data_IF_822880435057
#
_entry.id   IF_822880435057
#
_cell.length_a   1.000
_cell.length_b   1.000
_cell.length_c   1.000
_cell.angle_alpha   90.00
_cell.angle_beta   90.00
_cell.angle_gamma   90.00
#
_symmetry.space_group_name_H-M   'P 1'
#
loop_
_entity.id
_entity.type
_entity.pdbx_description
1 polymer ?
#
# COMPACT_ATOMS: atom_id res chain seq x y z
N UNK A 1 -23.77 10.03 -2.78
CA UNK A 1 -23.19 10.64 -3.40
C UNK A 1 -22.37 11.84 -3.11
N UNK A 2 -21.72 12.41 -2.88
CA UNK A 2 -21.25 13.89 -2.12
C UNK A 2 -20.34 14.71 -2.84
N UNK A 3 -20.03 15.52 -2.90
CA UNK A 3 -18.98 16.60 -3.84
C UNK A 3 -18.19 17.27 -2.82
N UNK A 4 -16.61 16.94 -2.65
CA UNK A 4 -16.21 17.35 -1.45
C UNK A 4 -15.94 18.96 -2.00
N UNK A 5 -15.25 18.95 -3.74
CA UNK A 5 -15.49 20.26 -4.40
C UNK A 5 -16.08 19.86 -5.99
N UNK A 6 -16.25 21.10 -6.55
CA UNK A 6 -17.23 21.15 -7.47
C UNK A 6 -16.99 20.24 -9.00
N UNK A 7 -15.55 19.04 -8.60
CA UNK A 7 -15.46 17.92 -9.53
C UNK A 7 -15.36 16.72 -9.06
N UNK A 8 -15.44 16.79 -7.81
CA UNK A 8 -14.44 15.49 -7.21
C UNK A 8 -15.63 15.19 -6.15
N UNK A 9 -16.59 13.81 -6.98
CA UNK A 9 -17.69 13.31 -6.09
C UNK A 9 -17.40 11.78 -5.40
N UNK A 10 -17.45 11.71 -4.21
CA UNK A 10 -17.42 10.85 -3.72
C UNK A 10 -18.53 9.82 -3.33
N UNK A 11 -18.41 8.72 -3.49
CA UNK A 11 -19.54 7.42 -3.06
C UNK A 11 -19.17 7.24 -1.78
N UNK A 12 -20.02 6.99 -0.88
CA UNK A 12 -19.69 5.51 0.57
C UNK A 12 -20.61 5.31 0.64
N UNK A 13 -20.49 3.87 0.97
CA UNK A 13 -21.16 2.43 0.64
C UNK A 13 -20.47 1.66 1.44
N UNK A 14 -21.45 0.51 2.10
CA UNK A 14 -21.13 -0.94 2.71
C UNK A 14 -21.67 -1.72 1.71
N UNK A 15 -20.86 -2.94 0.99
CA UNK A 15 -21.40 -3.76 0.50
C UNK A 15 -21.69 -4.99 1.46
N UNK A 16 -22.28 -6.00 1.51
CA UNK A 16 -22.47 -7.50 1.97
C UNK A 16 -21.45 -8.43 1.14
N UNK A 17 -20.68 -9.15 1.77
CA UNK A 17 -20.29 -10.24 1.41
C UNK A 17 -20.22 -11.20 1.82
N UNK A 18 -20.12 -12.59 1.71
CA UNK A 18 -20.41 -14.08 1.82
C UNK A 18 -21.41 -14.34 1.15
N UNK A 19 -21.83 -15.65 1.64
CA UNK A 19 -23.26 -16.53 1.92
C UNK A 19 -24.18 -15.77 2.65
N UNK A 20 -23.97 -15.40 3.76
CA UNK A 20 -24.90 -14.75 4.83
C UNK A 20 -24.66 -13.01 4.53
N UNK A 21 -24.04 -12.29 3.90
CA UNK A 21 -23.91 -10.93 4.19
C UNK A 21 -23.21 -10.40 5.32
N UNK A 22 -22.65 -11.59 6.50
CA UNK A 22 -22.18 -10.92 7.16
C UNK A 22 -21.19 -10.15 7.71
N UNK A 23 -20.35 -10.55 6.50
CA UNK A 23 -19.02 -9.21 6.17
C UNK A 23 -19.80 -7.88 5.54
N UNK A 24 -19.25 -7.04 5.96
CA UNK A 24 -19.78 -5.73 5.44
C UNK A 24 -18.95 -4.84 5.21
N UNK A 25 -18.29 -4.86 4.09
CA UNK A 25 -17.40 -3.87 4.06
C UNK A 25 -17.36 -2.53 3.16
N UNK A 26 -16.25 -1.60 3.74
CA UNK A 26 -16.45 -0.28 3.01
C UNK A 26 -15.89 0.45 2.43
N UNK A 27 -16.35 0.94 1.76
CA UNK A 27 -15.66 1.22 0.16
C UNK A 27 -15.51 3.24 0.48
N UNK A 28 -14.76 3.80 -0.51
CA UNK A 28 -14.81 5.02 -1.04
C UNK A 28 -14.80 4.87 -2.64
N UNK A 29 -15.18 5.28 -3.24
CA UNK A 29 -15.33 5.43 -5.07
C UNK A 29 -15.30 6.77 -5.13
N UNK A 30 -14.47 6.90 -6.33
CA UNK A 30 -14.09 8.24 -6.98
C UNK A 30 -14.07 8.28 -8.49
N UNK A 31 -15.07 9.02 -9.29
CA UNK A 31 -15.06 8.73 -10.61
C UNK A 31 -13.96 9.66 -10.94
N UNK A 32 -13.32 8.90 -12.30
CA UNK A 32 -12.35 10.02 -13.50
C UNK A 32 -12.38 11.24 -13.34
N UNK A 33 -11.80 12.15 -12.93
CA UNK A 33 -12.04 13.63 -13.34
C UNK A 33 -12.01 13.73 -15.09
N UNK A 34 -11.34 13.21 -15.97
CA UNK A 34 -11.69 12.67 -17.27
C UNK A 34 -13.18 12.66 -17.88
N UNK A 35 -12.81 11.35 -18.17
CA UNK A 35 -14.29 10.08 -18.76
C UNK A 35 -14.47 9.42 -18.24
N UNK A 36 -15.06 9.29 -16.91
CA UNK A 36 -15.20 7.92 -16.44
C UNK A 36 -16.09 6.99 -16.94
N UNK A 37 -16.31 6.88 -18.28
CA UNK A 37 -17.21 5.80 -18.80
C UNK A 37 -16.35 5.53 -19.99
N UNK A 38 -15.20 5.17 -19.73
CA UNK A 38 -14.42 5.12 -20.75
C UNK A 38 -13.02 4.71 -20.21
N UNK A 39 -12.55 5.44 -19.32
CA UNK A 39 -11.27 5.85 -18.38
C UNK A 39 -11.48 4.29 -17.62
N UNK A 40 -10.65 3.97 -17.07
CA UNK A 40 -10.27 2.38 -16.66
C UNK A 40 -10.99 2.86 -14.96
N UNK A 41 -11.38 1.40 -14.32
CA UNK A 41 -11.72 1.17 -13.11
C UNK A 41 -10.68 0.34 -12.54
N UNK A 42 -9.84 0.90 -11.34
CA UNK A 42 -9.18 0.36 -10.13
C UNK A 42 -9.62 -0.01 -9.15
N UNK A 43 -9.88 -1.74 -8.96
CA UNK A 43 -9.87 -1.71 -7.31
C UNK A 43 -8.64 -1.67 -6.54
N UNK A 44 -8.50 -0.65 -5.86
CA UNK A 44 -7.21 -0.30 -4.65
C UNK A 44 -7.45 -0.74 -3.78
N UNK A 45 -7.30 -2.03 -3.21
CA UNK A 45 -7.10 -2.82 -1.73
C UNK A 45 -6.90 -2.28 -0.35
N UNK A 46 -6.79 -2.83 0.44
CA UNK A 46 -5.95 -2.41 1.61
C UNK A 46 -4.30 -3.13 2.13
N UNK A 47 -3.64 -2.35 3.11
CA UNK A 47 -2.11 -2.57 2.76
C UNK A 47 -2.31 -3.27 4.46
N UNK A 48 -0.99 -3.58 4.67
CA UNK A 48 -0.98 -4.24 6.10
C UNK A 48 -0.12 -5.55 6.68
N UNK A 49 -1.39 -6.51 6.37
CA UNK A 49 -2.55 -6.53 6.58
C UNK A 49 -3.11 -5.61 7.90
N UNK A 50 -4.35 -4.61 7.23
CA UNK A 50 -5.06 -4.21 8.50
C UNK A 50 -5.35 -2.54 8.59
N UNK A 51 -4.41 -2.26 7.21
CA UNK A 51 -4.38 -0.46 7.06
C UNK A 51 -5.58 -0.17 6.32
N UNK A 52 -5.92 1.24 6.97
CA UNK A 52 -7.53 1.58 6.35
C UNK A 52 -7.45 1.87 5.27
N UNK A 53 -8.12 1.76 3.93
CA UNK A 53 -8.07 2.43 2.55
C UNK A 53 -7.87 3.38 1.86
N UNK A 54 -8.08 4.62 3.68
CA UNK A 54 -8.50 6.03 3.94
C UNK A 54 -7.05 6.58 3.33
N UNK A 55 -6.03 5.39 3.93
CA UNK A 55 -4.32 6.25 4.02
C UNK A 55 -4.18 6.56 2.18
N UNK A 56 -4.90 5.44 1.41
CA UNK A 56 -4.36 5.17 -0.16
C UNK A 56 -5.69 6.07 -0.47
N UNK A 57 -7.04 6.80 -0.10
CA UNK A 57 -7.73 7.69 -0.58
C UNK A 57 -6.86 9.48 -0.17
N UNK A 58 -6.06 9.87 0.94
CA UNK A 58 -5.50 10.85 1.34
C UNK A 58 -4.27 11.18 1.21
N UNK A 59 -3.68 9.96 1.36
CA UNK A 59 -1.92 10.58 1.39
C UNK A 59 -1.36 9.53 0.06
N UNK A 60 -1.74 8.88 -0.38
CA UNK A 60 -0.90 8.20 -1.46
C UNK A 60 -1.76 8.58 -2.67
N UNK A 61 -2.77 7.92 -3.22
CA UNK A 61 -3.22 8.26 -4.57
C UNK A 61 -4.44 8.95 -5.03
N UNK A 62 -5.28 9.04 -4.06
CA UNK A 62 -6.58 9.71 -3.71
C UNK A 62 -6.57 10.79 -4.12
N UNK A 63 -7.88 11.63 -4.48
CA UNK A 63 -8.21 12.73 -4.63
C UNK A 63 -8.14 14.01 -3.52
N UNK A 64 -7.55 13.53 -2.77
CA UNK A 64 -7.22 14.71 -1.38
C UNK A 64 -5.89 14.42 -0.65
N UNK A 65 -5.46 15.31 -0.07
CA UNK A 65 -4.80 15.16 1.10
C UNK A 65 -5.24 16.28 2.40
N UNK A 66 -4.59 16.05 3.36
CA UNK A 66 -4.71 17.22 4.54
C UNK A 66 -3.88 18.32 4.29
N UNK A 67 -4.53 19.66 4.56
CA UNK A 67 -3.71 20.84 4.40
C UNK A 67 -2.97 20.59 5.42
N UNK A 68 -1.40 21.58 4.98
CA UNK A 68 -0.24 21.70 5.89
C UNK A 68 -0.34 23.08 6.74
N UNK A 69 0.14 22.79 8.23
CA UNK A 69 -0.29 23.92 9.08
C UNK A 69 -1.57 23.98 9.49
N UNK A 70 -2.16 22.86 9.65
CA UNK A 70 -3.15 22.98 10.50
C UNK A 70 -3.26 23.34 12.02
N UNK A 71 -4.20 24.32 12.48
CA UNK A 71 -4.41 25.04 13.86
C UNK A 71 -4.56 23.91 14.63
N UNK A 72 -3.73 23.36 15.81
CA UNK A 72 -3.98 22.50 16.54
C UNK A 72 -5.25 22.20 17.57
N UNK A 73 -6.69 22.34 17.09
CA UNK A 73 -7.04 22.36 17.66
C UNK A 73 -8.65 22.48 17.03
N UNK A 74 -8.58 22.40 14.95
CA UNK A 74 -9.90 22.51 14.47
C UNK A 74 -9.77 20.74 13.73
N UNK A 75 -11.35 20.77 13.32
CA UNK A 75 -11.33 19.22 12.45
C UNK A 75 -10.21 19.40 11.55
N UNK A 76 -9.75 17.83 10.63
CA UNK A 76 -8.76 18.34 10.01
C UNK A 76 -9.01 18.87 8.50
N UNK A 77 -8.84 19.93 8.11
CA UNK A 77 -9.28 20.37 6.60
C UNK A 77 -8.55 19.46 5.44
N UNK A 78 -9.18 18.77 4.82
CA UNK A 78 -9.04 18.46 3.16
C UNK A 78 -8.39 18.96 1.90
N UNK A 79 -7.96 19.08 1.28
CA UNK A 79 -7.59 20.13 -0.14
C UNK A 79 -7.24 18.92 -1.49
N UNK A 80 -6.99 19.50 -2.30
CA UNK A 80 -7.31 18.67 -3.57
C UNK A 80 -5.81 18.16 -3.74
N UNK A 81 -5.48 16.63 -4.19
CA UNK A 81 -4.12 15.94 -4.42
C UNK A 81 -4.17 16.36 -6.05
N UNK A 82 -3.17 17.37 -6.05
CA UNK A 82 -2.95 17.74 -7.75
C UNK A 82 -2.04 16.75 -8.60
N UNK A 83 -1.93 15.41 -7.88
CA UNK A 83 -1.12 14.19 -8.78
C UNK A 83 -2.26 12.80 -8.23
N UNK A 84 -3.37 13.32 -8.18
CA UNK A 84 -4.18 12.22 -8.29
C UNK A 84 -4.68 11.13 -9.32
N UNK A 85 -4.49 9.95 -9.16
CA UNK A 85 -5.07 8.79 -10.01
C UNK A 85 -6.48 9.05 -10.88
N UNK A 86 -7.12 9.39 -9.72
CA UNK A 86 -8.38 10.14 -10.84
C UNK A 86 -8.31 10.48 -11.44
N UNK A 87 -7.45 11.36 -11.76
CA UNK A 87 -7.43 12.02 -13.04
C UNK A 87 -7.26 11.41 -14.45
N UNK A 88 -7.17 9.99 -14.20
CA UNK A 88 -7.42 9.33 -15.54
C UNK A 88 -7.66 8.07 -15.26
N UNK A 89 -8.48 7.93 -13.87
CA UNK A 89 -9.05 6.69 -13.88
C UNK A 89 -10.41 7.01 -13.22
N UNK A 90 -11.53 5.89 -12.79
CA UNK A 90 -12.06 5.68 -11.52
C UNK A 90 -11.79 5.15 -10.84
N UNK A 91 -11.94 5.21 -8.86
CA UNK A 91 -10.72 4.01 -8.09
C UNK A 91 -11.89 3.71 -7.13
N UNK A 92 -11.70 2.84 -6.49
CA UNK A 92 -12.62 1.86 -5.84
C UNK A 92 -11.50 1.44 -4.52
N UNK A 93 -11.69 2.07 -3.30
CA UNK A 93 -10.92 2.13 -2.43
C UNK A 93 -11.68 1.18 -1.14
N UNK A 94 -11.37 -0.03 -1.07
CA UNK A 94 -11.77 -0.81 0.09
C UNK A 94 -11.24 -1.35 1.55
N UNK A 95 -12.06 -0.57 2.24
CA UNK A 95 -11.61 -1.53 3.71
C UNK A 95 -11.35 -2.91 3.38
N UNK A 96 -10.47 -3.79 3.92
CA UNK A 96 -10.63 -5.58 3.35
C UNK A 96 -8.96 -5.80 3.91
N UNK A 97 -9.04 -6.82 5.06
CA UNK A 97 -10.13 -7.21 5.45
C UNK A 97 -11.23 -6.88 6.02
N UNK A 98 -11.97 -7.92 6.41
CA UNK A 98 -12.83 -7.39 7.73
C UNK A 98 -12.02 -7.03 9.06
N UNK A 99 -12.74 -5.86 9.66
CA UNK A 99 -12.07 -5.41 10.79
C UNK A 99 -11.21 -4.42 10.32
N UNK A 100 -11.00 -3.68 9.37
CA UNK A 100 -10.23 -3.16 8.68
C UNK A 100 -10.68 -1.60 8.17
N UNK A 101 -9.80 -0.39 8.99
CA UNK A 101 -10.64 0.90 9.02
C UNK A 101 -12.67 0.82 9.23
N UNK A 102 -13.29 0.76 8.33
CA UNK A 102 -15.00 0.97 8.46
C UNK A 102 -15.82 -0.54 8.30
N UNK A 103 -14.98 -1.29 7.93
CA UNK A 103 -15.32 -2.73 7.36
C UNK A 103 -15.45 -3.42 8.79
N UNK A 104 -16.61 -4.03 9.16
CA UNK A 104 -17.30 -4.95 10.20
C UNK A 104 -17.89 -6.63 10.04
N UNK A 105 -17.69 -7.29 10.82
CA UNK A 105 -18.44 -8.51 10.76
C UNK A 105 -19.82 -8.12 11.85
N UNK A 106 -20.69 -8.95 11.56
CA UNK A 106 -22.05 -8.33 12.74
C UNK A 106 -21.99 -9.94 13.11
N UNK A 107 -21.43 -11.01 13.03
CA UNK A 107 -20.77 -12.15 14.27
C UNK A 107 -19.34 -12.00 13.90
N UNK A 108 -19.05 -12.40 15.58
CA UNK A 108 -17.77 -12.96 15.88
C UNK A 108 -17.10 -13.84 15.09
N UNK A 109 -17.78 -14.67 14.17
CA UNK A 109 -17.19 -15.60 13.33
C UNK A 109 -16.95 -14.94 12.49
N UNK A 110 -17.82 -13.65 10.85
CA UNK A 110 -17.51 -13.12 10.23
C UNK A 110 -16.73 -11.71 10.39
N UNK A 111 -16.30 -11.43 11.60
CA UNK A 111 -15.35 -10.91 12.58
C UNK A 111 -13.41 -11.29 11.98
N UNK A 112 -13.79 -12.64 11.58
CA UNK A 112 -12.25 -13.50 11.57
C UNK A 112 -12.00 -13.76 10.09
N UNK A 113 -10.59 -13.89 9.48
CA UNK A 113 -10.77 -13.98 8.09
C UNK A 113 -9.36 -14.11 7.41
N UNK A 114 -9.26 -15.26 6.45
CA UNK A 114 -7.74 -15.25 6.46
C UNK A 114 -7.64 -15.18 5.00
N UNK A 115 -6.02 -15.07 4.52
CA UNK A 115 -5.69 -14.63 3.18
C UNK A 115 -7.13 -14.93 1.76
N UNK A 116 -7.21 -15.96 1.71
CA UNK A 116 -7.81 -16.38 0.99
C UNK A 116 -9.57 -16.26 0.87
N UNK A 117 -10.02 -16.09 2.34
CA UNK A 117 -11.19 -15.41 2.65
C UNK A 117 -11.52 -14.21 2.13
N UNK A 118 -10.46 -13.68 2.36
CA UNK A 118 -10.33 -12.15 2.43
C UNK A 118 -10.30 -11.77 0.62
N UNK A 119 -9.34 -12.29 -0.50
CA UNK A 119 -9.79 -12.44 -1.70
C UNK A 119 -10.97 -13.04 -2.54
N UNK A 120 -11.51 -13.90 -1.57
CA UNK A 120 -12.93 -14.13 -2.35
C UNK A 120 -13.69 -12.98 -1.99
N UNK A 121 -14.01 -12.18 -0.86
CA UNK A 121 -14.19 -11.11 -0.12
C UNK A 121 -14.21 -10.23 -1.67
N UNK A 122 -12.82 -9.77 -1.86
CA UNK A 122 -12.68 -9.30 -3.00
C UNK A 122 -12.91 -9.18 -4.17
N UNK A 123 -13.26 -10.42 -4.46
CA UNK A 123 -13.79 -10.91 -5.98
C UNK A 123 -15.20 -11.01 -6.03
N UNK A 124 -16.03 -11.20 -4.70
CA UNK A 124 -17.28 -10.83 -4.60
C UNK A 124 -18.17 -9.47 -4.44
N UNK A 125 -16.93 -9.11 -3.62
CA UNK A 125 -17.38 -7.16 -3.37
C UNK A 125 -17.47 -6.58 -5.18
N UNK A 126 -16.42 -7.10 -5.57
CA UNK A 126 -16.15 -6.08 -7.09
C UNK A 126 -17.50 -7.11 -8.02
N UNK A 127 -18.13 -8.10 -7.69
CA UNK A 127 -18.74 -8.48 -8.61
C UNK A 127 -20.18 -8.00 -8.47
N UNK A 128 -20.79 -7.71 -7.14
CA UNK A 128 -21.77 -7.56 -6.45
C UNK A 128 -21.87 -5.74 -6.91
N UNK A 129 -20.75 -4.97 -6.72
CA UNK A 129 -20.49 -3.43 -7.19
C UNK A 129 -20.54 -3.68 -8.48
N UNK A 130 -19.94 -4.48 -9.32
CA UNK A 130 -20.36 -4.10 -10.90
C UNK A 130 -22.57 -4.30 -11.15
N UNK A 131 -22.84 -4.72 -10.74
CA UNK A 131 -24.51 -5.17 -10.46
C UNK A 131 -24.87 -4.19 -10.39
N UNK A 132 -24.40 -3.62 -9.11
CA UNK A 132 -25.31 -2.10 -9.24
C UNK A 132 -24.44 -1.01 -9.56
N UNK A 133 -24.02 -1.39 -10.52
CA UNK A 133 -23.05 0.10 -11.30
C UNK A 133 -22.70 -0.54 -12.56
N UNK A 134 -23.76 -0.64 -13.54
CA UNK A 134 -23.82 -1.21 -14.41
C UNK A 134 -23.12 -0.39 -15.89
N UNK A 135 -22.60 0.83 -15.54
CA UNK A 135 -22.36 1.71 -16.25
C UNK A 135 -20.76 1.26 -16.09
N UNK A 136 -20.41 0.56 -15.20
CA UNK A 136 -19.06 0.22 -15.59
C UNK A 136 -18.37 -0.99 -15.61
N UNK A 137 -19.22 -1.31 -16.81
CA UNK A 137 -19.17 -3.12 -17.23
C UNK A 137 -18.46 -3.54 -18.31
N UNK A 138 -18.34 -1.91 -18.91
CA UNK A 138 -17.30 -2.09 -20.10
C UNK A 138 -15.69 -1.57 -19.81
N UNK A 139 -15.89 -0.56 -18.81
CA UNK A 139 -14.40 -0.19 -18.47
C UNK A 139 -13.49 -1.46 -18.31
N UNK A 140 -12.47 -1.13 -18.62
CA UNK A 140 -11.23 -1.38 -18.48
C UNK A 140 -10.60 -1.74 -16.94
N UNK A 141 -10.83 -2.55 -16.38
CA UNK A 141 -10.56 -2.97 -14.99
C UNK A 141 -9.19 -3.67 -14.93
N UNK A 142 -8.47 -3.09 -13.91
CA UNK A 142 -7.07 -3.47 -12.81
C UNK A 142 -7.35 -3.55 -11.68
N UNK A 143 -6.57 -4.31 -11.34
CA UNK A 143 -6.52 -4.47 -9.52
C UNK A 143 -5.43 -4.45 -8.98
N UNK A 144 -4.88 -3.58 -8.08
CA UNK A 144 -3.48 -3.03 -7.65
C UNK A 144 -3.92 -2.49 -6.41
N UNK A 145 -2.43 -2.35 -5.77
CA UNK A 145 -1.89 -1.56 -4.20
C UNK A 145 -0.12 -2.18 -4.25
N UNK A 146 0.43 -1.66 -2.75
CA UNK A 146 1.66 -1.79 -2.79
C UNK A 146 1.91 -2.39 -1.68
N UNK A 147 3.05 -3.34 -1.10
CA UNK A 147 3.15 -3.72 0.07
C UNK A 147 2.45 -5.35 0.37
N UNK A 148 2.23 -5.81 1.05
CA UNK A 148 1.40 -6.99 1.59
C UNK A 148 0.64 -7.82 0.36
N UNK A 149 -0.04 -6.71 -0.03
CA UNK A 149 -0.93 -6.94 -1.06
C UNK A 149 -0.47 -7.54 -2.31
N UNK A 150 1.35 -7.79 -2.51
CA UNK A 150 1.73 -8.54 -4.05
C UNK A 150 1.03 -9.71 -3.16
N UNK A 151 0.96 -10.71 -2.38
CA UNK A 151 0.65 -12.14 -1.90
C UNK A 151 -1.09 -12.19 -2.56
N UNK A 152 -1.95 -10.98 -1.94
CA UNK A 152 -3.15 -11.07 -2.37
C UNK A 152 -3.83 -11.12 -3.65
N UNK A 153 -3.09 -10.06 -4.46
CA UNK A 153 -3.76 -9.56 -5.80
C UNK A 153 -3.61 -10.25 -6.75
N UNK A 154 -2.55 -10.75 -7.14
CA UNK A 154 -2.71 -11.90 -8.23
C UNK A 154 -3.71 -13.28 -8.25
N UNK A 155 -3.83 -13.46 -6.44
CA UNK A 155 -5.06 -14.42 -5.89
C UNK A 155 -6.17 -13.97 -6.56
N UNK A 156 -6.77 -12.32 -6.29
CA UNK A 156 -7.85 -11.88 -6.59
C UNK A 156 -8.12 -11.89 -8.30
N UNK A 157 -6.79 -11.95 -8.62
CA UNK A 157 -6.81 -11.48 -10.53
C UNK A 157 -7.49 -12.74 -10.82
N UNK A 158 -6.78 -13.84 -10.39
CA UNK A 158 -6.61 -14.80 -10.54
C UNK A 158 -8.02 -15.79 -10.47
N UNK A 159 -8.80 -15.26 -9.18
CA UNK A 159 -10.48 -15.34 -9.46
C UNK A 159 -11.43 -14.81 -10.14
N UNK A 160 -10.80 -13.99 -10.49
CA UNK A 160 -11.73 -13.06 -11.56
C UNK A 160 -11.54 -14.02 -12.86
N UNK A 161 -10.28 -13.68 -12.90
CA UNK A 161 -10.22 -14.65 -14.57
C UNK A 161 -11.00 -15.78 -14.52
N UNK A 162 -10.74 -16.77 -13.76
CA UNK A 162 -11.31 -17.84 -13.51
C UNK A 162 -12.97 -17.66 -13.65
N UNK A 163 -13.08 -17.05 -12.84
CA UNK A 163 -14.91 -16.37 -12.82
C UNK A 163 -15.32 -16.14 -14.78
N UNK A 164 -14.61 -15.58 -14.90
CA UNK A 164 -14.80 -14.96 -16.40
C UNK A 164 -14.85 -16.02 -17.53
N UNK A 165 -14.03 -17.10 -17.29
CA UNK A 165 -13.90 -18.48 -17.90
C UNK A 165 -15.20 -19.71 -17.75
N UNK A 166 -15.42 -19.66 -16.21
CA UNK A 166 -16.44 -20.17 -15.90
C UNK A 166 -17.79 -19.27 -16.53
N UNK A 167 -17.93 -18.42 -16.91
CA UNK A 167 -19.17 -17.67 -17.79
C UNK A 167 -19.97 -17.39 -16.23
N UNK A 168 -19.30 -16.72 -15.21
CA UNK A 168 -20.16 -16.12 -14.12
C UNK A 168 -20.16 -14.44 -14.61
N UNK A 169 -21.65 -14.24 -14.28
CA UNK A 169 -22.03 -13.15 -14.99
C UNK A 169 -22.33 -12.13 -13.69
N UNK A 170 -21.63 -10.80 -13.57
CA UNK A 170 -21.35 -9.81 -14.68
C UNK A 170 -20.05 -10.65 -15.38
N UNK A 171 -19.75 -10.44 -16.73
CA UNK A 171 -17.89 -10.56 -16.81
C UNK A 171 -17.34 -9.30 -16.66
N UNK A 172 -15.99 -9.25 -15.67
CA UNK A 172 -15.23 -8.52 -15.40
C UNK A 172 -14.33 -7.91 -17.10
N UNK A 173 -14.55 -6.98 -17.33
CA UNK A 173 -13.59 -6.75 -18.17
C UNK A 173 -11.92 -6.49 -18.35
N UNK A 174 -11.54 -7.20 -17.20
CA UNK A 174 -9.85 -7.33 -16.40
C UNK A 174 -9.28 -7.34 -17.61
N UNK A 175 -8.33 -6.29 -17.48
CA UNK A 175 -7.22 -6.29 -18.52
C UNK A 175 -5.62 -6.28 -17.85
N UNK A 176 -5.93 -6.41 -15.98
CA UNK A 176 -4.03 -6.48 -15.87
C UNK A 176 -4.22 -6.29 -14.23
N UNK A 177 -3.17 -5.93 -13.67
CA UNK A 177 -2.56 -5.53 -12.21
C UNK A 177 -1.48 -4.58 -12.14
N UNK A 178 -1.36 -4.42 -11.06
CA UNK A 178 -0.25 -3.48 -10.65
C UNK A 178 0.09 -3.44 -8.91
N UNK A 179 1.51 -3.61 -9.02
CA UNK A 179 2.08 -3.74 -7.62
C UNK A 179 2.89 -2.60 -7.54
N UNK A 180 3.00 -2.11 -6.02
CA UNK A 180 3.99 -1.25 -5.81
C UNK A 180 4.64 -2.00 -4.36
N UNK A 181 5.81 -2.34 -4.46
CA UNK A 181 7.15 -2.61 -3.22
C UNK A 181 6.07 -4.14 -2.86
N UNK A 182 5.72 -4.86 -3.33
CA UNK A 182 5.02 -6.07 -3.66
C UNK A 182 5.61 -7.56 -2.84
N UNK A 183 5.64 -7.51 -1.65
CA UNK A 183 5.66 -8.64 -0.89
C UNK A 183 5.32 -10.51 -2.00
N UNK A 184 6.37 -10.88 -2.80
CA UNK A 184 6.06 -12.26 -3.87
C UNK A 184 6.17 -13.12 -3.03
N UNK A 185 7.61 -13.36 -2.28
CA UNK A 185 8.08 -14.61 -2.26
C UNK A 185 8.80 -14.44 -0.73
N UNK A 186 8.62 -15.57 0.08
CA UNK A 186 9.70 -15.68 1.04
C UNK A 186 11.27 -15.15 1.40
N UNK A 187 11.42 -15.49 0.09
CA UNK A 187 12.88 -14.93 -0.27
C UNK A 187 13.18 -13.60 -0.11
N UNK A 188 12.26 -12.67 -0.28
CA UNK A 188 11.60 -11.50 -0.18
C UNK A 188 12.84 -10.88 0.90
N UNK A 189 12.97 -11.10 1.48
CA UNK A 189 13.59 -11.07 3.21
C UNK A 189 15.20 -11.20 3.13
N UNK A 190 15.34 -11.89 2.02
CA UNK A 190 17.06 -12.08 2.03
C UNK A 190 17.65 -11.14 1.76
N UNK A 191 17.06 -10.33 0.74
CA UNK A 191 17.73 -8.96 0.04
C UNK A 191 18.10 -7.85 0.79
N UNK A 192 17.38 -7.89 2.16
CA UNK A 192 17.42 -6.80 3.07
C UNK A 192 18.99 -6.77 3.38
N UNK A 193 19.70 -7.70 3.46
CA UNK A 193 21.32 -7.55 3.63
C UNK A 193 21.67 -7.17 2.41
N UNK A 194 21.51 -7.58 1.15
CA UNK A 194 22.53 -7.27 -0.13
C UNK A 194 22.12 -5.59 -0.36
N UNK A 195 20.48 -5.00 0.19
CA UNK A 195 20.30 -3.99 -0.43
C UNK A 195 21.00 -2.70 1.06
N UNK A 196 21.32 -3.54 2.17
CA UNK A 196 21.48 -2.55 3.33
C UNK A 196 23.30 -2.50 2.82
N UNK A 197 24.19 -2.99 2.21
CA UNK A 197 25.02 -3.09 1.61
C UNK A 197 25.50 -2.19 0.70
N UNK A 198 24.46 -2.32 -0.37
CA UNK A 198 24.54 -1.53 -1.70
C UNK A 198 24.31 0.15 -1.37
N UNK A 199 22.87 0.22 -0.37
CA UNK A 199 23.27 1.75 0.60
C UNK A 199 24.10 1.80 1.62
N UNK A 200 25.72 1.52 1.88
CA UNK A 200 26.21 1.77 2.76
C UNK A 200 26.31 1.57 4.00
N UNK A 201 25.14 0.86 4.85
CA UNK A 201 24.47 1.15 5.54
C UNK A 201 25.53 -0.12 6.34
N UNK A 202 26.10 -1.12 5.70
CA UNK A 202 27.24 -1.91 6.35
C UNK A 202 28.14 -1.89 5.67
N UNK A 203 29.29 -1.99 6.43
CA UNK A 203 30.67 -2.56 5.46
C UNK A 203 30.77 -3.84 4.81
N UNK A 204 31.61 -3.51 3.85
CA UNK A 204 32.04 -4.96 3.25
C UNK A 204 32.31 -5.92 3.77
N UNK A 205 33.23 -5.96 5.01
CA UNK A 205 33.63 -7.20 5.92
C UNK A 205 32.33 -7.88 6.18
N UNK A 206 31.85 -7.22 6.83
CA UNK A 206 30.45 -7.58 7.34
C UNK A 206 29.68 -7.90 6.71
N UNK A 207 30.05 -7.53 5.48
CA UNK A 207 28.68 -8.27 4.26
C UNK A 207 29.17 -9.37 3.75
N UNK A 208 30.39 -9.32 3.42
CA UNK A 208 31.30 -10.98 3.09
C UNK A 208 31.50 -11.49 4.38
N UNK A 209 31.49 -11.62 5.50
CA UNK A 209 30.92 -12.68 6.45
C UNK A 209 29.60 -13.07 6.71
N UNK A 210 28.76 -11.94 6.62
CA UNK A 210 26.87 -12.73 6.37
C UNK A 210 27.31 -13.69 5.04
N UNK A 211 27.59 -13.33 4.29
CA UNK A 211 27.68 -14.29 2.95
C UNK A 211 28.06 -15.24 2.94
N UNK A 212 29.19 -15.47 4.13
CA UNK A 212 29.91 -17.38 3.97
C UNK A 212 29.10 -17.82 5.33
N UNK A 213 28.88 -16.71 6.13
CA UNK A 213 28.53 -17.64 7.58
C UNK A 213 27.02 -18.24 7.38
N UNK A 214 26.01 -17.23 6.79
CA UNK A 214 24.69 -17.44 6.49
C UNK A 214 24.32 -17.85 5.42
N UNK A 215 25.51 -18.40 4.64
CA UNK A 215 24.65 -19.00 3.08
C UNK A 215 24.09 -17.86 2.14
N UNK A 216 24.07 -17.00 2.47
CA UNK A 216 22.29 -15.96 2.00
C UNK A 216 21.31 -16.47 2.55
N UNK A 217 20.80 -17.29 3.61
CA UNK A 217 19.96 -17.48 4.59
C UNK A 217 20.03 -16.80 5.70
N UNK A 218 18.56 -15.86 5.38
CA UNK A 218 19.10 -14.79 7.09
C UNK A 218 17.42 -14.53 7.47
N UNK A 219 16.69 -15.32 7.11
CA UNK A 219 15.05 -15.13 7.94
C UNK A 219 15.35 -16.47 8.72
N UNK A 220 15.51 -17.99 8.55
CA UNK A 220 15.61 -18.80 9.44
C UNK A 220 17.01 -19.41 9.73
N UNK A 221 17.54 -18.82 10.53
CA UNK A 221 18.89 -18.68 10.93
C UNK A 221 18.96 -19.94 11.80
N UNK A 222 20.05 -21.31 11.28
CA UNK A 222 19.86 -22.08 12.43
C UNK A 222 20.76 -21.79 13.51
N UNK A 223 19.83 -22.45 14.83
CA UNK A 223 20.30 -21.39 16.25
C UNK A 223 21.87 -22.49 16.36
N UNK A 224 21.99 -23.40 16.38
CA UNK A 224 23.66 -23.73 16.00
C UNK A 224 24.35 -23.05 15.00
N UNK A 225 24.54 -22.18 14.09
CA UNK A 225 25.17 -21.55 13.70
C UNK A 225 25.84 -20.38 14.04
N UNK A 226 26.09 -20.06 14.88
CA UNK A 226 26.61 -18.96 15.82
C UNK A 226 27.50 -18.02 15.34
N UNK A 227 28.47 -18.28 13.78
CA UNK A 227 28.58 -17.45 13.29
C UNK A 227 27.56 -16.63 12.77
N UNK A 228 26.84 -17.30 12.09
CA UNK A 228 26.01 -16.08 11.22
C UNK A 228 24.88 -15.36 12.16
N UNK A 229 24.76 -16.32 13.11
CA UNK A 229 23.77 -15.25 14.44
C UNK A 229 25.01 -14.47 14.63
N UNK A 230 26.32 -14.51 15.17
CA UNK A 230 26.88 -13.21 15.39
C UNK A 230 27.36 -12.14 14.49
N UNK A 231 27.21 -12.55 13.39
CA UNK A 231 27.35 -11.52 12.11
C UNK A 231 25.35 -10.81 11.77
N UNK A 232 24.88 -11.54 11.89
CA UNK A 232 23.49 -10.93 11.88
C UNK A 232 23.13 -9.72 13.01
N UNK A 233 23.57 -10.21 14.28
CA UNK A 233 23.40 -9.35 15.46
C UNK A 233 24.25 -7.73 14.93
N UNK A 234 25.33 -8.27 14.37
CA UNK A 234 26.11 -7.12 14.25
C UNK A 234 26.02 -6.45 12.81
N UNK A 235 25.00 -6.72 11.83
CA UNK A 235 24.08 -6.26 11.34
C UNK A 235 22.88 -5.13 12.11
N UNK A 236 21.99 -6.10 12.69
CA UNK A 236 21.04 -5.55 13.27
C UNK A 236 21.33 -4.31 14.23
N UNK A 237 23.19 -4.64 14.52
CA UNK A 237 23.15 -2.97 15.36
C UNK A 237 23.64 -1.72 14.46
N UNK A 238 24.01 -2.28 13.26
CA UNK A 238 24.70 -1.26 12.37
C UNK A 238 23.15 -0.52 11.55
N UNK A 239 22.08 -1.08 11.50
CA UNK A 239 21.02 -1.05 10.93
C UNK A 239 19.65 -0.25 11.98
N UNK A 240 20.30 -0.19 13.07
CA UNK A 240 19.82 0.17 14.55
C UNK A 240 19.14 1.90 14.48
N UNK A 241 17.81 2.32 14.35
CA UNK A 241 17.34 3.51 13.92
C UNK A 241 16.95 3.83 12.87
N UNK A 242 17.35 3.15 11.62
CA UNK A 242 17.32 2.87 10.42
C UNK A 242 15.68 2.49 10.34
N UNK A 243 14.98 3.92 10.06
CA UNK A 243 13.46 3.73 8.94
C UNK A 243 13.93 2.45 8.06
N UNK A 244 13.25 1.41 8.00
CA UNK A 244 13.35 0.60 7.15
C UNK A 244 12.46 0.29 5.45
N UNK A 245 11.20 1.22 6.04
CA UNK A 245 10.53 1.74 4.95
C UNK A 245 10.94 2.95 4.05
N UNK A 246 11.98 3.57 4.66
CA UNK A 246 12.27 4.28 4.05
C UNK A 246 14.24 4.96 4.50
N UNK A 247 14.76 4.16 4.08
CA UNK A 247 16.11 4.37 4.75
C UNK A 247 16.67 6.17 5.17
N UNK A 248 16.14 6.90 4.11
CA UNK A 248 16.90 8.30 4.38
C UNK A 248 15.74 9.39 5.73
N UNK A 249 14.52 8.78 5.43
CA UNK A 249 13.97 9.23 6.45
C UNK A 249 14.07 9.47 8.29
N UNK A 250 14.02 10.18 8.71
CA UNK A 250 14.13 9.81 10.41
C UNK A 250 13.11 8.80 11.26
N UNK A 251 13.20 7.66 11.72
CA UNK A 251 12.69 7.10 12.85
C UNK A 251 11.83 7.82 13.81
N UNK A 252 10.70 7.89 14.01
CA UNK A 252 9.92 8.74 14.61
C UNK A 252 8.20 8.45 15.54
N UNK A 253 8.34 6.76 15.40
CA UNK A 253 7.45 6.49 16.91
C UNK A 253 6.70 5.84 15.52
N UNK A 254 5.45 5.78 16.34
CA UNK A 254 3.75 5.43 16.30
C UNK A 254 3.12 6.36 15.40
N UNK A 255 1.72 6.61 14.72
CA UNK A 255 0.96 7.70 14.34
C UNK A 255 -0.27 7.34 14.90
N UNK A 256 -0.83 6.27 16.03
CA UNK A 256 -1.76 6.43 16.52
C UNK A 256 -1.37 6.49 18.29
N UNK A 257 -2.37 7.99 18.61
CA UNK A 257 -1.86 7.94 20.10
C UNK A 257 -1.94 7.02 20.69
N UNK A 258 -1.01 6.69 21.74
CA UNK A 258 -1.17 5.41 22.87
C UNK A 258 -2.33 6.12 24.20
N UNK A 259 -3.36 4.72 24.46
CA UNK A 259 -4.50 5.74 25.57
C UNK A 259 -4.28 6.31 26.60
N UNK A 260 -2.85 6.63 27.05
CA UNK A 260 -2.57 6.96 28.22
C UNK A 260 -1.63 8.41 27.67
N UNK A 261 -2.16 8.76 26.06
CA UNK A 261 -1.86 10.45 25.78
C UNK A 261 -3.10 11.20 25.91
N UNK A 262 -4.47 10.41 25.99
CA UNK A 262 -4.99 11.23 25.96
C UNK A 262 -5.46 12.09 27.48
N UNK A 263 -4.33 12.21 28.56
CA UNK A 263 -4.80 12.91 29.89
C UNK A 263 -3.55 13.47 30.09
N UNK A 264 -2.57 13.82 29.38
CA UNK A 264 -0.90 14.15 29.56
C UNK A 264 -0.71 15.35 28.98
N UNK A 265 -1.87 16.38 29.09
CA UNK A 265 -1.16 17.74 28.75
C UNK A 265 -2.00 18.89 30.48
N UNK A 266 -0.58 17.71 31.61
CA UNK A 266 0.08 18.32 32.41
C UNK A 266 1.30 18.57 32.60
N UNK A 267 1.95 19.84 31.93
CA UNK A 267 3.11 19.93 32.46
C UNK A 267 3.44 19.84 33.72
N UNK A 268 3.91 19.21 34.58
CA UNK A 268 4.42 19.58 35.61
C UNK A 268 6.15 20.12 35.36
N UNK A 269 6.48 21.52 35.40
CA UNK A 269 7.39 22.37 35.32
C UNK A 269 7.84 22.16 36.54
N UNK A 270 8.82 20.91 36.67
CA UNK A 270 10.37 21.20 37.68
C UNK A 270 11.17 22.40 37.32
N UNK A 271 11.15 23.45 38.28
CA UNK A 271 11.72 24.67 38.53
C UNK A 271 13.01 25.12 38.24
N UNK A 272 14.13 23.89 37.97
CA UNK A 272 15.38 23.76 37.85
C UNK A 272 15.84 23.34 36.25
N UNK A 273 15.93 24.15 35.88
CA UNK A 273 17.19 24.79 34.34
C UNK A 273 16.35 25.48 33.01
N UNK A 274 16.10 26.66 33.81
CA UNK A 274 16.39 27.66 33.02
C UNK A 274 17.43 28.60 32.76
N UNK A 275 18.24 27.77 31.77
CA UNK A 275 19.17 28.04 30.94
C UNK A 275 19.73 27.34 29.96
N UNK A 276 19.54 27.69 28.23
CA UNK A 276 20.52 27.69 27.31
C UNK A 276 20.14 26.24 26.76
N UNK A 277 18.47 25.84 26.48
CA UNK A 277 18.53 25.36 25.00
C UNK A 277 17.60 25.95 24.33
N UNK A 278 18.58 26.10 22.90
CA UNK A 278 17.89 26.75 21.83
C UNK A 278 16.89 25.19 21.36
N UNK A 279 15.88 25.73 21.39
CA UNK A 279 14.62 25.02 21.22
C UNK A 279 14.69 24.38 19.75
N UNK A 280 15.76 23.64 19.58
CA UNK A 280 16.04 22.53 18.01
C UNK A 280 14.86 22.03 17.99
N UNK A 281 14.28 22.06 17.05
CA UNK A 281 12.79 20.93 16.25
C UNK A 281 13.43 19.85 16.07
N UNK A 282 12.38 18.93 16.45
CA UNK A 282 12.91 17.38 16.46
C UNK A 282 13.12 16.78 14.81
N UNK A 283 13.51 16.62 14.38
CA UNK A 283 13.48 15.60 13.50
C UNK A 283 12.13 15.22 12.92
N UNK A 284 11.39 14.69 13.98
CA UNK A 284 10.33 14.21 14.42
C UNK A 284 8.83 15.03 13.89
N UNK A 285 9.15 16.62 14.74
CA UNK A 285 8.48 17.36 14.22
C UNK A 285 7.76 17.73 13.15
N UNK A 286 8.32 17.49 11.99
CA UNK A 286 8.44 17.76 10.36
C UNK A 286 7.53 15.89 9.82
N UNK A 287 7.94 15.32 11.26
CA UNK A 287 7.41 13.88 10.46
C UNK A 287 6.41 13.10 9.92
N UNK A 288 6.37 12.77 9.13
CA UNK A 288 4.57 12.06 8.70
C UNK A 288 3.48 11.51 9.37
N UNK A 289 4.44 11.16 10.77
CA UNK A 289 3.79 10.63 11.13
C UNK A 289 2.51 11.73 12.06
N UNK A 290 3.11 12.66 12.36
CA UNK A 290 2.14 13.78 12.60
C UNK A 290 1.03 14.32 11.62
N UNK A 291 0.76 14.05 10.31
CA UNK A 291 -0.13 13.90 9.20
C UNK A 291 -1.19 12.52 9.63
N UNK A 292 -0.50 11.55 9.64
CA UNK A 292 -1.09 10.21 10.10
C UNK A 292 -1.65 10.83 11.32
N UNK A 293 -1.77 11.30 12.22
CA UNK A 293 -2.78 11.71 13.37
C UNK A 293 -4.62 12.75 12.59
N UNK A 294 -3.34 13.20 11.52
CA UNK A 294 -4.79 14.19 11.09
C UNK A 294 -6.04 12.60 10.62
N UNK A 295 -5.49 11.89 10.12
CA UNK A 295 -6.78 10.74 9.73
C UNK A 295 -7.56 10.20 10.79
N UNK A 296 -6.78 10.23 11.67
CA UNK A 296 -7.60 9.45 13.31
C UNK A 296 -8.52 10.49 13.61
N UNK A 297 -8.02 11.93 14.11
CA UNK A 297 -9.01 13.02 14.39
C UNK A 297 -10.46 13.10 13.29
N UNK A 298 -9.89 13.13 12.49
CA UNK A 298 -10.67 13.24 11.10
C UNK A 298 -12.11 12.22 10.85
N UNK A 299 -11.47 10.90 10.90
CA UNK A 299 -12.27 9.80 10.82
C UNK A 299 -12.89 9.26 12.35
N UNK A 300 -12.70 9.81 13.34
CA UNK A 300 -12.69 9.54 14.92
C UNK A 300 -13.96 10.92 15.29
N UNK A 301 -13.99 12.39 14.27
CA UNK A 301 -15.20 12.95 14.39
C UNK A 301 -16.86 13.12 14.31
N UNK A 302 -17.75 12.96 14.87
CA UNK A 302 -19.25 12.71 15.29
C UNK A 302 -19.55 12.81 13.93
N UNK A 303 -19.42 14.41 13.24
CA UNK A 303 -19.81 14.80 11.89
C UNK A 303 -19.28 13.96 10.74
N UNK A 304 -18.04 13.75 10.87
CA UNK A 304 -17.58 12.90 10.05
C UNK A 304 -18.49 12.08 9.23
N UNK A 305 -18.19 11.02 10.57
CA UNK A 305 -18.80 9.92 10.79
C UNK A 305 -20.20 9.66 10.14
N UNK A 306 -21.04 10.68 10.49
CA UNK A 306 -22.05 10.96 9.86
C UNK A 306 -22.36 11.25 8.57
N UNK A 307 -21.63 12.14 7.99
CA UNK A 307 -21.70 12.36 6.59
C UNK A 307 -20.84 11.30 5.81
N UNK A 308 -20.13 10.60 6.26
CA UNK A 308 -19.33 9.00 5.55
C UNK A 308 -20.71 7.97 5.77
N UNK A 309 -21.85 8.17 6.84
CA UNK A 309 -22.99 7.08 6.90
C UNK A 309 -22.34 6.33 7.61
N UNK A 310 -21.45 6.72 8.46
CA UNK A 310 -21.10 5.24 9.39
C UNK A 310 -22.31 4.67 10.22
N UNK A 311 -22.38 3.22 9.90
CA UNK A 311 -23.31 2.87 10.92
C UNK A 311 -23.18 2.81 12.07
N UNK A 312 -24.12 3.67 13.40
CA UNK A 312 -24.18 3.39 14.28
C UNK A 312 -24.19 2.79 15.30
N UNK A 313 -22.85 2.02 15.68
CA UNK A 313 -22.64 0.86 16.61
C UNK A 313 -21.79 0.18 15.94
N UNK A 314 -21.09 -0.22 14.91
CA UNK A 314 -20.11 -0.96 13.83
C UNK A 314 -19.19 -0.65 14.13
N UNK A 315 -18.69 0.41 14.40
CA UNK A 315 -17.06 0.45 14.86
C UNK A 315 -17.18 1.29 15.95
N UNK A 316 -16.35 1.53 16.66
CA UNK A 316 -16.30 2.54 18.14
C UNK A 316 -15.67 3.24 17.84
N UNK A 317 -14.06 2.60 17.02
CA UNK A 317 -12.67 3.91 16.88
C UNK A 317 -12.43 3.57 16.09
N UNK A 318 -12.28 4.20 14.84
CA UNK A 318 -11.35 4.01 14.12
C UNK A 318 -9.83 4.43 13.89
N UNK A 319 -8.95 3.23 13.74
CA UNK A 319 -7.80 2.91 13.43
C UNK A 319 -7.16 2.69 12.33
N UNK A 320 -5.69 3.47 11.93
CA UNK A 320 -5.42 3.71 10.16
C UNK A 320 -5.13 2.43 10.30
N UNK A 321 -4.08 1.51 11.04
CA UNK A 321 -4.30 -0.30 10.88
C UNK A 321 -4.01 -0.64 12.12
N UNK A 322 -4.92 -1.41 12.13
CA UNK A 322 -5.66 -2.18 13.20
C UNK A 322 -5.11 -3.75 12.97
N UNK A 323 -4.65 -4.05 14.46
CA UNK A 323 -4.41 -5.25 14.70
C UNK A 323 -5.64 -6.15 14.84
N UNK A 324 -5.86 -7.05 13.78
CA UNK A 324 -7.08 -7.72 12.98
C UNK A 324 -7.01 -9.28 13.71
N UNK A 325 -8.47 -9.91 13.89
CA UNK A 325 -8.50 -11.31 13.91
C UNK A 325 -8.38 -12.25 12.64
N UNK A 326 -7.59 -12.03 11.94
CA UNK A 326 -6.90 -12.55 10.90
C UNK A 326 -5.30 -13.22 10.73
N UNK A 327 -5.55 -14.22 9.94
CA UNK A 327 -4.79 -15.46 9.39
C UNK A 327 -4.30 -15.81 8.32
N UNK A 328 -2.68 -15.46 8.62
CA UNK A 328 -1.83 -15.35 7.20
C UNK A 328 -1.67 -17.09 6.92
N UNK A 329 -2.39 -17.18 5.40
CA UNK A 329 -2.50 -18.98 5.20
C UNK A 329 -1.45 -18.47 3.76
N UNK A 330 -1.25 -17.41 3.17
CA UNK A 330 -0.30 -16.93 2.10
C UNK A 330 0.79 -16.08 1.96
N UNK A 331 1.94 -16.76 1.51
CA UNK A 331 3.37 -17.06 1.84
C UNK A 331 3.92 -16.80 0.17
N UNK A 332 3.82 -16.99 -0.70
CA UNK A 332 4.36 -16.88 -1.68
C UNK A 332 2.87 -16.84 -2.58
N UNK A 333 3.23 -15.70 -3.88
CA UNK A 333 2.36 -15.58 -4.61
C UNK A 333 2.82 -15.56 -6.22
N UNK A 334 4.11 -16.05 -6.22
CA UNK A 334 4.85 -16.82 -7.25
C UNK A 334 4.02 -17.16 -8.76
N UNK A 335 3.44 -18.61 -8.34
CA UNK A 335 3.24 -18.94 -8.99
C UNK A 335 1.68 -18.47 -9.72
N UNK A 336 1.06 -17.48 -8.63
CA UNK A 336 0.35 -16.70 -9.40
C UNK A 336 0.42 -15.80 -10.67
N UNK A 337 1.59 -15.24 -10.42
CA UNK A 337 2.09 -14.43 -11.43
C UNK A 337 2.47 -15.22 -12.51
N UNK A 338 3.00 -16.44 -12.84
CA UNK A 338 2.66 -17.34 -13.57
C UNK A 338 1.95 -17.70 -14.56
N UNK A 339 0.63 -17.88 -13.61
CA UNK A 339 -0.59 -18.41 -14.04
C UNK A 339 -1.27 -16.91 -14.80
N UNK A 340 -1.61 -16.12 -14.53
CA UNK A 340 -1.34 -14.38 -15.07
C UNK A 340 -0.79 -13.96 -16.20
N UNK A 341 0.57 -14.03 -15.99
CA UNK A 341 1.04 -13.97 -17.54
C UNK A 341 0.97 -14.96 -18.40
N UNK A 342 1.19 -16.12 -18.37
CA UNK A 342 0.26 -17.29 -19.31
C UNK A 342 -1.11 -16.79 -19.96
N UNK A 343 -1.68 -15.98 -19.16
CA UNK A 343 -2.96 -15.37 -19.77
C UNK A 343 -3.33 -14.50 -20.59
N UNK A 344 -2.51 -13.97 -20.60
CA UNK A 344 -2.08 -12.58 -21.02
C UNK A 344 -2.24 -11.25 -20.36
N UNK A 345 -2.50 -11.01 -19.29
CA UNK A 345 -2.64 -10.12 -17.91
C UNK A 345 -1.42 -9.21 -17.97
N UNK A 346 -1.77 -8.06 -18.48
CA UNK A 346 -0.54 -7.07 -18.42
C UNK A 346 0.07 -6.97 -17.42
N UNK A 347 0.77 -6.26 -16.53
CA UNK A 347 1.40 -5.87 -15.06
C UNK A 347 2.10 -4.29 -15.20
N UNK A 348 2.29 -3.87 -14.11
CA UNK A 348 3.05 -2.97 -13.65
C UNK A 348 3.57 -3.36 -12.42
N UNK A 349 4.72 -3.18 -11.92
CA UNK A 349 5.08 -3.82 -10.81
C UNK A 349 6.50 -2.36 -10.63
N UNK A 350 6.18 -1.80 -9.15
CA UNK A 350 7.35 -0.59 -9.03
C UNK A 350 7.62 -0.86 -8.07
N UNK A 351 8.86 -0.26 -7.60
CA UNK A 351 9.54 -0.40 -6.20
C UNK A 351 10.16 0.96 -5.77
N UNK A 352 9.50 1.91 -4.59
CA UNK A 352 10.88 2.52 -4.48
C UNK A 352 12.17 1.92 -4.44
N UNK A 353 13.17 2.75 -4.39
CA UNK A 353 14.96 2.47 -4.32
C UNK A 353 15.05 2.70 -2.99
N UNK A 354 14.63 3.30 -1.90
CA UNK A 354 14.86 3.28 -0.74
C UNK A 354 14.11 2.54 0.25
N UNK A 355 12.95 1.60 -0.06
CA UNK A 355 12.37 0.72 0.56
C UNK A 355 13.46 -0.48 0.46
N UNK A 356 13.83 -0.70 2.59
CA UNK A 356 14.76 -1.71 3.02
C UNK A 356 13.70 -2.59 3.43
N UNK A 357 12.04 -2.43 3.56
CA UNK A 357 11.49 -3.24 4.46
C UNK A 357 10.83 -4.51 2.97
N UNK A 358 10.88 -4.11 1.85
CA UNK A 358 10.85 -4.81 0.42
C UNK A 358 11.87 -4.01 -0.46
N UNK A 359 12.97 -5.24 -0.21
CA UNK A 359 13.88 -4.15 -1.21
C UNK A 359 13.54 -4.87 -2.74
N UNK A 360 13.56 -3.34 -3.50
CA UNK A 360 13.80 -3.56 -5.10
C UNK A 360 14.24 -5.33 -5.39
N UNK A 361 15.39 -5.21 -5.10
CA UNK A 361 16.09 -6.21 -5.46
C UNK A 361 15.34 -7.91 -5.31
N UNK A 362 14.87 -7.60 -4.41
CA UNK A 362 14.01 -9.01 -3.96
C UNK A 362 12.86 -9.13 -4.79
N UNK A 363 12.06 -7.66 -5.63
CA UNK A 363 11.17 -7.92 -6.79
C UNK A 363 12.29 -7.86 -7.92
N UNK A 364 12.82 -7.67 -8.75
CA UNK A 364 13.61 -8.32 -9.63
C UNK A 364 14.54 -9.64 -9.84
N UNK A 365 14.61 -9.79 -8.43
CA UNK A 365 14.75 -11.40 -8.66
C UNK A 365 13.97 -12.50 -8.98
N UNK A 366 12.52 -12.13 -7.94
CA UNK A 366 11.19 -13.39 -8.78
C UNK A 366 10.77 -13.22 -10.27
N UNK A 367 11.10 -11.67 -10.23
CA UNK A 367 10.61 -10.85 -11.64
C UNK A 367 11.54 -11.76 -12.42
N UNK A 368 13.29 -11.77 -12.58
CA UNK A 368 14.06 -12.72 -13.28
C UNK A 368 13.21 -14.27 -13.43
N UNK A 369 12.85 -15.08 -12.15
CA UNK A 369 12.66 -16.31 -12.14
C UNK A 369 11.86 -16.44 -13.29
N UNK A 370 10.76 -15.96 -13.55
CA UNK A 370 10.08 -15.66 -14.34
C UNK A 370 10.33 -16.67 -15.56
N UNK A 371 11.67 -15.63 -15.85
CA UNK A 371 12.60 -16.15 -17.03
C UNK A 371 11.77 -15.63 -18.94
N UNK A 372 11.18 -14.62 -18.60
CA UNK A 372 10.51 -13.79 -19.96
C UNK A 372 11.43 -13.20 -20.57
N UNK A 373 11.48 -12.73 -21.92
CA UNK A 373 12.44 -12.23 -22.60
C UNK A 373 12.42 -10.78 -22.34
N UNK A 374 13.61 -10.02 -22.06
CA UNK A 374 13.14 -8.43 -21.77
C UNK A 374 13.31 -7.98 -23.32
N UNK A 375 12.12 -7.10 -23.63
CA UNK A 375 11.50 -6.14 -24.87
C UNK A 375 12.15 -4.75 -24.49
N UNK A 376 12.29 -4.23 -23.88
CA UNK A 376 12.74 -2.95 -23.69
C UNK A 376 13.93 -2.50 -22.41
N UNK A 377 15.27 -2.61 -22.58
CA UNK A 377 16.54 -2.85 -22.22
C UNK A 377 16.21 -1.86 -20.73
N UNK A 378 16.99 -2.38 -19.80
CA UNK A 378 17.22 -1.33 -18.26
C UNK A 378 17.09 0.21 -18.70
N UNK A 379 16.88 0.93 -18.70
CA UNK A 379 16.88 2.41 -18.76
C UNK A 379 16.31 3.60 -17.54
N UNK A 380 16.97 4.62 -17.71
CA UNK A 380 15.99 6.02 -17.24
C UNK A 380 14.94 6.31 -17.31
N UNK A 381 13.65 6.81 -17.12
CA UNK A 381 12.54 7.16 -17.03
C UNK A 381 12.85 8.68 -16.29
N UNK A 382 12.01 9.48 -17.13
CA UNK A 382 12.40 10.71 -16.72
C UNK A 382 11.00 11.67 -16.59
N UNK A 383 10.86 12.71 -15.48
CA UNK A 383 9.60 13.53 -14.97
C UNK A 383 10.17 14.85 -14.71
N UNK A 384 9.45 15.48 -15.87
CA UNK A 384 10.06 17.41 -15.73
C UNK A 384 11.57 17.64 -15.52
N UNK A 385 11.88 16.71 -16.51
CA UNK A 385 13.81 17.16 -16.84
C UNK A 385 14.43 16.27 -15.65
N UNK A 386 13.79 15.40 -14.79
CA UNK A 386 15.02 14.96 -13.67
C UNK A 386 14.52 13.49 -14.10
N UNK A 387 15.81 12.70 -13.83
CA UNK A 387 15.74 11.32 -13.56
C UNK A 387 14.31 10.48 -12.32
N UNK A 388 13.32 9.97 -12.84
CA UNK A 388 12.61 9.67 -11.56
C UNK A 388 12.54 8.12 -11.23
N UNK A 389 13.32 7.55 -12.01
CA UNK A 389 14.10 6.29 -11.86
C UNK A 389 14.09 5.35 -13.34
N UNK A 390 14.25 3.88 -12.80
CA UNK A 390 14.57 3.44 -14.43
C UNK A 390 13.71 2.19 -14.38
N UNK A 391 13.97 1.69 -15.80
CA UNK A 391 12.58 0.93 -16.09
C UNK A 391 13.12 -0.06 -16.94
N UNK A 392 11.94 -1.44 -17.32
CA UNK A 392 12.44 -2.12 -18.37
C UNK A 392 11.21 -3.11 -18.48
N UNK A 393 11.00 -3.61 -19.61
CA UNK A 393 9.58 -4.40 -20.39
C UNK A 393 10.01 -5.64 -20.33
N UNK A 394 9.19 -6.91 -20.29
CA UNK A 394 9.36 -8.20 -20.71
C UNK A 394 8.04 -8.64 -21.18
N UNK A 395 8.79 -9.69 -22.15
CA UNK A 395 7.65 -10.46 -23.26
C UNK A 395 6.44 -10.62 -22.69
N UNK A 396 6.22 -11.21 -21.90
CA UNK A 396 4.81 -11.40 -20.88
C UNK A 396 3.64 -9.82 -20.44
N UNK A 397 4.14 -8.77 -21.02
CA UNK A 397 3.76 -7.44 -20.74
C UNK A 397 4.20 -6.90 -19.51
N UNK A 398 4.42 -7.28 -18.66
CA UNK A 398 5.37 -6.93 -17.45
C UNK A 398 6.29 -5.60 -18.03
N UNK A 399 6.09 -4.62 -17.28
CA UNK A 399 7.05 -3.66 -16.93
C UNK A 399 7.24 -2.98 -15.69
N UNK A 400 8.81 -3.18 -15.52
CA UNK A 400 9.02 -2.81 -13.48
C UNK A 400 9.52 -1.52 -14.03
N UNK A 401 9.38 -1.04 -13.07
CA UNK A 401 10.19 0.73 -12.93
C UNK A 401 10.45 0.37 -11.20
N UNK A 402 11.77 1.41 -11.07
CA UNK A 402 12.09 2.05 -9.75
C UNK A 402 11.51 3.07 -9.48
N UNK A 403 11.17 4.06 -8.39
CA UNK A 403 10.83 5.58 -7.89
C UNK A 403 12.13 5.45 -7.34
N UNK A 404 12.83 6.66 -8.02
CA UNK A 404 14.03 7.08 -7.09
C UNK A 404 13.88 8.15 -6.16
N UNK A 405 14.44 7.97 -4.68
CA UNK A 405 13.87 8.45 -3.93
C UNK A 405 12.70 8.02 -3.28
N UNK A 406 12.23 7.01 -3.98
CA UNK A 406 10.77 6.39 -2.82
C UNK A 406 11.14 5.60 -2.23
N UNK A 407 10.14 5.42 -0.94
CA UNK A 407 10.64 4.34 0.19
C UNK A 407 9.37 2.88 -0.03
N UNK A 408 8.91 2.76 0.62
CA UNK A 408 7.70 1.92 1.00
C UNK A 408 6.17 1.90 0.29
N UNK A 409 5.73 2.92 0.65
CA UNK A 409 4.67 4.03 0.04
C UNK A 409 5.34 5.00 -0.97
N UNK A 410 5.79 4.56 -1.74
CA UNK A 410 6.39 5.26 -2.96
C UNK A 410 5.75 5.96 -3.61
N UNK A 411 4.30 6.16 -3.50
CA UNK A 411 3.13 7.21 -4.22
C UNK A 411 2.77 8.25 -3.14
N UNK A 412 3.15 8.05 -1.73
CA UNK A 412 2.90 8.84 -0.89
C UNK A 412 4.55 9.89 -1.10
N UNK A 413 5.94 9.55 -1.14
CA UNK A 413 6.80 9.87 -1.04
C UNK A 413 7.31 11.16 -2.45
N UNK A 414 6.96 10.46 -3.51
CA UNK A 414 7.00 10.81 -4.74
C UNK A 414 5.68 10.75 -5.83
N UNK A 415 4.83 11.42 -5.52
CA UNK A 415 3.51 11.30 -5.71
C UNK A 415 3.54 11.85 -7.18
N UNK A 416 4.55 13.00 -7.92
CA UNK A 416 4.20 13.38 -9.33
C UNK A 416 4.84 12.33 -10.11
N UNK A 417 5.98 11.80 -10.04
CA UNK A 417 6.67 10.58 -10.72
C UNK A 417 5.78 9.47 -10.60
N UNK A 418 5.30 8.95 -9.24
CA UNK A 418 4.22 7.72 -8.86
C UNK A 418 3.15 7.68 -9.79
N UNK A 419 2.30 9.11 -10.44
CA UNK A 419 1.24 9.80 -11.02
C UNK A 419 1.73 9.22 -12.42
N UNK A 420 3.17 10.41 -13.00
CA UNK A 420 3.35 10.22 -14.12
C UNK A 420 3.64 8.62 -14.57
N UNK A 421 4.13 7.99 -13.63
CA UNK A 421 4.61 6.60 -14.20
C UNK A 421 2.91 5.41 -14.50
N UNK A 422 1.72 5.70 -13.32
CA UNK A 422 0.48 5.22 -13.55
C UNK A 422 -0.15 5.73 -14.97
N UNK A 423 -0.39 7.34 -14.94
CA UNK A 423 -0.76 7.92 -16.34
C UNK A 423 -0.10 7.50 -17.71
N UNK A 424 1.14 7.20 -17.87
CA UNK A 424 2.22 6.55 -19.09
C UNK A 424 1.57 5.21 -19.27
N UNK A 425 1.86 4.19 -18.04
CA UNK A 425 1.59 2.96 -18.06
C UNK A 425 0.04 2.41 -18.64
N UNK A 426 -1.01 3.44 -18.23
CA UNK A 426 -2.28 3.12 -17.96
C UNK A 426 -2.82 3.34 -19.13
N UNK A 427 -2.41 4.52 -20.01
CA UNK A 427 -2.30 4.85 -21.48
C UNK A 427 -1.55 4.17 -22.42
N UNK A 428 -1.00 2.83 -22.38
CA UNK A 428 -0.28 2.18 -23.49
C UNK A 428 1.20 3.02 -23.79
N UNK A 429 1.35 4.09 -22.93
CA UNK A 429 2.89 4.98 -23.21
C UNK A 429 4.06 4.10 -22.60
N UNK A 430 4.94 4.13 -23.28
CA UNK A 430 6.52 3.70 -22.42
C UNK A 430 6.97 4.75 -21.28
N UNK A 431 7.33 4.47 -19.99
CA UNK A 431 8.01 5.05 -18.96
C UNK A 431 9.05 5.94 -19.57
#
# INVERSE_FOLDING_TARGET
MFCVYMNVCVMIRYVGVDESEDVQLFYYFVKSESNPKEDPLVLWLTGGPGCSAFSGFVYEIGPLNFEANQKERSLPTLVLNPNSWTKVASIIFIDLPVGTGFSYGMTSLASQSTDLQSCDQAYEFLRKWLIDHPDFLSNPIYVGRESYTGLTIPIIVQLISNGNEAGIKPLINLKGYLLGNPATTPNDSNYEIPFAHGMGLISDELYESLQRSCQGEYLNIDPNNTWCLQDYQAYSQCIDGVLKYHILEPSCGSASPKPQELFRERRYVDEKNKELLVRQSSPCDSSRINVYRLSYFWNNNDRVREALHIRKGSITEWIRCNKLSYTITIWDSFQYHVNLSTKGYRSLIFSGDHDMWIPFLGTQAWIRALNYSIVDEWRSWWVQGQVAGYTRTYSNWMTFATIKGGGHTASEQKPIECYTMFERWISNQLL
#
